data_IF_351172685506
#
_entry.id   IF_351172685506
#
_cell.length_a   1.000
_cell.length_b   1.000
_cell.length_c   1.000
_cell.angle_alpha   90.00
_cell.angle_beta   90.00
_cell.angle_gamma   90.00
#
_symmetry.space_group_name_H-M   'P 1'
#
loop_
_entity.id
_entity.type
_entity.pdbx_description
1 polymer ?
#
# COMPACT_ATOMS: atom_id res chain seq x y z
N UNK A 1 -6.78 -23.27 -8.68
CA UNK A 1 -5.10 -23.46 -8.48
C UNK A 1 -5.12 -23.95 -9.93
N UNK A 2 -3.53 -23.21 -10.66
CA UNK A 2 -3.38 -23.32 -11.73
C UNK A 2 -2.37 -24.46 -12.10
N UNK A 3 -2.32 -25.41 -13.12
CA UNK A 3 -0.94 -26.28 -13.04
C UNK A 3 0.00 -25.56 -12.68
N UNK A 4 1.22 -26.06 -12.12
CA UNK A 4 2.56 -26.09 -11.74
C UNK A 4 3.32 -25.84 -13.11
N UNK A 5 3.17 -26.01 -13.82
CA UNK A 5 3.79 -26.00 -15.43
C UNK A 5 2.90 -24.92 -15.96
N UNK A 6 2.34 -24.24 -15.58
CA UNK A 6 2.02 -22.88 -16.50
C UNK A 6 2.44 -21.86 -15.38
N UNK A 7 2.63 -21.75 -14.39
CA UNK A 7 3.49 -21.12 -13.47
C UNK A 7 4.93 -20.78 -13.84
N UNK A 8 5.34 -21.99 -14.57
CA UNK A 8 7.13 -21.39 -14.67
C UNK A 8 6.80 -21.12 -16.07
N UNK A 9 5.94 -20.72 -16.95
CA UNK A 9 5.82 -20.31 -18.36
C UNK A 9 5.43 -18.97 -18.52
N UNK A 10 4.70 -18.78 -17.06
CA UNK A 10 4.31 -17.39 -17.12
C UNK A 10 4.83 -15.93 -17.41
N UNK A 11 6.28 -15.59 -16.90
CA UNK A 11 6.93 -14.98 -16.97
C UNK A 11 7.34 -14.77 -18.68
N UNK A 12 7.42 -15.85 -19.55
CA UNK A 12 7.83 -15.86 -20.76
C UNK A 12 6.49 -15.72 -21.86
N UNK A 13 5.66 -16.08 -21.03
CA UNK A 13 4.30 -15.62 -21.45
C UNK A 13 4.21 -14.29 -21.95
N UNK A 14 4.07 -13.76 -20.40
CA UNK A 14 3.97 -12.57 -20.57
C UNK A 14 4.60 -11.42 -21.12
N UNK A 15 6.49 -11.74 -21.00
CA UNK A 15 6.95 -11.42 -21.79
C UNK A 15 6.47 -10.90 -23.49
N UNK A 16 6.61 -12.49 -24.32
CA UNK A 16 5.94 -12.11 -25.37
C UNK A 16 4.56 -11.35 -25.58
N UNK A 17 3.76 -11.52 -24.51
CA UNK A 17 1.95 -10.89 -24.94
C UNK A 17 2.25 -9.21 -24.44
N UNK A 18 3.09 -8.99 -23.97
CA UNK A 18 3.43 -7.83 -23.60
C UNK A 18 4.28 -6.91 -24.53
N UNK A 19 5.38 -7.87 -25.72
CA UNK A 19 6.26 -7.34 -26.33
C UNK A 19 5.03 -7.05 -27.63
N UNK A 20 4.34 -8.05 -27.60
CA UNK A 20 3.52 -7.95 -29.16
C UNK A 20 2.15 -6.53 -28.82
N UNK A 21 2.12 -6.57 -27.68
CA UNK A 21 1.02 -5.42 -27.49
C UNK A 21 2.19 -4.13 -27.78
N UNK A 22 3.20 -3.79 -27.60
CA UNK A 22 4.11 -3.07 -27.98
C UNK A 22 4.17 -3.18 -29.40
N UNK A 23 4.38 -3.94 -30.45
CA UNK A 23 4.81 -3.57 -31.65
C UNK A 23 3.36 -3.75 -32.53
N UNK A 24 2.23 -3.83 -31.75
CA UNK A 24 1.03 -3.73 -32.40
C UNK A 24 0.38 -2.40 -31.93
N UNK A 25 1.10 -1.79 -30.81
CA UNK A 25 0.56 -0.42 -30.20
C UNK A 25 -0.17 -0.06 -29.48
N UNK A 26 -0.74 -1.60 -29.03
CA UNK A 26 -1.98 -1.61 -28.19
C UNK A 26 -1.19 -0.77 -26.47
N UNK A 27 -0.21 -1.61 -26.12
CA UNK A 27 0.66 -0.77 -24.97
C UNK A 27 1.56 0.26 -25.41
N UNK A 28 1.32 1.64 -24.18
CA UNK A 28 2.53 3.04 -24.62
C UNK A 28 3.71 2.26 -23.55
N UNK A 29 4.25 3.03 -23.63
CA UNK A 29 4.80 3.06 -22.61
C UNK A 29 5.70 4.22 -21.94
N UNK A 30 4.67 5.35 -21.74
CA UNK A 30 4.52 6.81 -21.55
C UNK A 30 4.21 6.95 -20.36
N UNK A 31 3.44 6.08 -19.35
CA UNK A 31 2.91 5.84 -17.67
C UNK A 31 4.54 5.35 -17.69
N UNK A 32 5.45 4.43 -17.89
CA UNK A 32 6.59 4.29 -17.59
C UNK A 32 7.41 4.79 -17.35
N UNK A 33 7.40 5.60 -18.64
CA UNK A 33 8.62 6.66 -18.85
C UNK A 33 8.63 7.40 -17.56
N UNK A 34 7.47 8.40 -17.54
CA UNK A 34 6.48 9.27 -16.38
C UNK A 34 7.10 8.42 -14.66
N UNK A 35 6.81 7.02 -14.73
CA UNK A 35 7.31 6.67 -13.79
C UNK A 35 8.81 6.41 -13.53
N UNK A 36 9.49 6.07 -14.09
CA UNK A 36 10.77 6.42 -14.19
C UNK A 36 11.17 7.32 -14.06
N UNK A 37 11.17 8.21 -14.65
CA UNK A 37 11.49 10.19 -14.68
C UNK A 37 11.58 10.95 -13.22
N UNK A 38 9.71 10.05 -12.58
CA UNK A 38 9.76 11.03 -11.17
C UNK A 38 10.25 10.12 -10.45
N UNK A 39 10.62 8.96 -10.23
CA UNK A 39 11.24 7.95 -9.40
C UNK A 39 12.56 8.66 -9.10
N UNK A 40 13.19 8.56 -10.24
CA UNK A 40 14.88 8.71 -11.05
C UNK A 40 15.14 10.61 -10.17
N UNK A 41 14.54 11.36 -10.96
CA UNK A 41 14.52 12.87 -10.55
C UNK A 41 14.51 12.84 -8.44
N UNK A 42 13.35 12.09 -8.13
CA UNK A 42 13.46 11.74 -6.08
C UNK A 42 15.04 11.06 -5.70
N UNK A 43 14.95 10.01 -6.22
CA UNK A 43 16.35 10.10 -5.95
C UNK A 43 17.58 10.53 -5.98
N UNK A 44 17.74 10.87 -7.23
CA UNK A 44 18.64 11.98 -7.33
C UNK A 44 18.81 13.28 -6.40
N UNK A 45 17.54 13.97 -6.15
CA UNK A 45 17.50 15.09 -5.44
C UNK A 45 17.83 14.37 -3.64
N UNK A 46 17.21 13.46 -3.45
CA UNK A 46 17.60 12.65 -1.88
C UNK A 46 19.14 12.21 -2.38
N UNK A 47 20.00 12.10 -3.22
CA UNK A 47 20.95 11.61 -3.00
C UNK A 47 22.02 13.08 -3.04
N UNK A 48 22.10 14.03 -3.61
CA UNK A 48 22.50 15.52 -3.51
C UNK A 48 21.70 16.11 -2.24
N UNK A 49 21.06 15.87 -1.57
CA UNK A 49 20.64 16.52 -0.56
C UNK A 49 21.57 15.50 0.56
N UNK A 50 22.07 14.19 0.84
CA UNK A 50 22.80 13.34 1.50
C UNK A 50 24.42 14.23 1.15
N UNK A 51 24.71 13.87 0.00
CA UNK A 51 25.93 14.46 -0.34
C UNK A 51 26.35 15.66 -0.91
N UNK A 52 26.67 16.44 0.13
CA UNK A 52 26.89 18.44 0.04
C UNK A 52 27.90 18.47 -0.85
N UNK A 53 29.02 17.37 -1.21
CA UNK A 53 29.59 17.76 -1.87
C UNK A 53 29.65 17.11 -3.68
N UNK A 54 29.10 16.59 -4.46
CA UNK A 54 28.55 16.69 -5.45
C UNK A 54 28.28 17.85 -5.95
N UNK A 55 29.35 18.15 -6.96
CA UNK A 55 29.18 19.53 -7.81
C UNK A 55 28.37 20.08 -8.82
N UNK A 56 27.74 18.71 -9.43
CA UNK A 56 26.91 18.72 -10.72
C UNK A 56 25.39 17.59 -10.70
N UNK A 57 24.77 17.86 -10.40
CA UNK A 57 23.33 16.66 -11.30
C UNK A 57 23.61 15.62 -11.74
N UNK A 58 24.66 15.57 -12.98
CA UNK A 58 25.14 14.84 -14.23
C UNK A 58 25.73 13.71 -13.90
N UNK A 59 26.64 13.63 -12.31
CA UNK A 59 27.23 12.58 -11.97
C UNK A 59 26.77 11.88 -11.00
N UNK A 60 26.01 12.18 -10.66
CA UNK A 60 25.01 11.24 -9.91
C UNK A 60 23.55 10.16 -11.08
N UNK A 61 24.42 9.10 -10.69
CA UNK A 61 23.75 7.85 -11.45
C UNK A 61 23.03 7.07 -10.53
N UNK A 62 21.87 7.02 -10.01
CA UNK A 62 21.45 6.09 -9.37
C UNK A 62 21.37 4.53 -9.45
N UNK A 63 21.12 3.66 -8.77
CA UNK A 63 21.34 2.02 -8.91
C UNK A 63 19.54 1.96 -9.85
N UNK A 64 19.61 1.31 -10.87
CA UNK A 64 17.98 0.89 -11.38
C UNK A 64 17.39 0.58 -10.56
N UNK A 65 17.83 -0.80 -9.31
CA UNK A 65 17.00 -1.36 -8.24
C UNK A 65 16.34 -0.45 -7.15
N UNK A 66 17.15 1.02 -6.95
CA UNK A 66 17.04 1.91 -5.97
C UNK A 66 15.64 2.50 -6.93
N UNK A 67 15.88 2.97 -7.92
CA UNK A 67 15.01 4.14 -8.18
C UNK A 67 13.91 3.27 -8.36
N UNK A 68 13.69 2.05 -8.88
CA UNK A 68 12.44 1.36 -8.94
C UNK A 68 11.84 0.54 -7.78
N UNK A 69 12.73 0.65 -6.47
CA UNK A 69 12.23 0.09 -4.94
C UNK A 69 11.57 1.33 -4.77
N UNK A 70 11.99 2.72 -4.79
CA UNK A 70 11.47 4.13 -4.61
C UNK A 70 10.05 4.44 -5.09
N UNK A 71 9.98 3.70 -6.55
CA UNK A 71 8.35 3.89 -7.55
C UNK A 71 7.35 2.78 -6.84
N UNK A 72 8.02 1.39 -6.73
CA UNK A 72 7.03 1.01 -6.17
C UNK A 72 6.57 1.41 -4.33
N UNK A 73 7.13 1.62 -3.57
CA UNK A 73 6.89 2.25 -2.61
C UNK A 73 6.12 3.27 -2.83
N UNK A 74 6.27 3.86 -3.94
CA UNK A 74 5.25 5.02 -4.04
C UNK A 74 4.35 4.91 -4.29
N UNK A 75 3.98 3.61 -5.45
CA UNK A 75 2.66 2.97 -5.45
C UNK A 75 1.59 3.03 -4.40
N UNK A 76 2.36 2.37 -3.70
CA UNK A 76 1.54 1.76 -2.05
C UNK A 76 1.56 2.48 -0.82
N UNK A 77 2.66 3.17 -0.44
CA UNK A 77 2.90 4.21 0.84
C UNK A 77 2.50 5.91 0.78
N UNK A 78 1.84 5.84 -0.54
CA UNK A 78 1.77 7.34 -0.66
C UNK A 78 0.41 7.43 -0.19
N UNK A 79 0.71 8.63 0.92
CA UNK A 79 -0.99 9.14 1.56
C UNK A 79 -1.62 9.50 0.96
N UNK A 80 -1.68 9.54 -0.52
CA UNK A 80 -2.59 9.79 -1.17
C UNK A 80 -3.37 8.36 -2.70
N UNK A 81 -4.74 8.17 -2.39
CA UNK A 81 -5.24 7.21 -3.47
C UNK A 81 -3.66 7.35 -5.05
N UNK A 82 -3.63 6.07 -5.25
CA UNK A 82 -2.69 6.24 -6.72
C UNK A 82 -3.66 6.22 -7.68
N UNK A 83 -3.56 7.59 -8.83
CA UNK A 83 -4.20 7.22 -9.89
C UNK A 83 -3.77 6.10 -10.98
N UNK A 84 -4.62 5.65 -11.56
CA UNK A 84 -4.53 4.86 -12.30
C UNK A 84 -3.25 4.87 -13.61
N UNK A 85 -3.20 6.63 -13.92
CA UNK A 85 -2.19 6.97 -14.59
C UNK A 85 -0.91 6.99 -14.21
N UNK A 86 -0.42 6.73 -12.85
CA UNK A 86 0.54 6.72 -12.51
C UNK A 86 1.22 5.54 -12.39
N UNK A 87 0.28 4.20 -12.23
CA UNK A 87 0.95 2.34 -12.36
C UNK A 87 1.49 2.38 -14.33
N UNK A 88 2.47 2.12 -14.01
CA UNK A 88 3.18 1.65 -15.15
C UNK A 88 2.77 0.31 -15.62
N UNK A 89 2.94 0.79 -16.80
CA UNK A 89 1.67 -0.67 -17.97
C UNK A 89 2.16 -1.91 -17.95
N UNK A 90 3.61 -1.80 -17.19
CA UNK A 90 4.66 -3.26 -16.60
C UNK A 90 3.41 -3.81 -15.58
N UNK A 91 2.87 -2.85 -14.43
CA UNK A 91 2.35 -3.47 -13.36
C UNK A 91 0.78 -3.58 -13.39
N UNK A 92 0.26 -3.45 -14.99
CA UNK A 92 -1.30 -3.46 -14.53
C UNK A 92 -2.09 -4.59 -14.60
N UNK A 93 -1.41 -5.98 -14.87
CA UNK A 93 -2.20 -7.26 -13.82
C UNK A 93 -1.58 -7.11 -12.39
N UNK A 94 -0.78 -6.49 -11.49
CA UNK A 94 -0.50 -6.45 -10.44
C UNK A 94 -1.31 -5.21 -9.20
N UNK A 95 -2.27 -4.52 -10.16
CA UNK A 95 -2.93 -3.69 -9.83
C UNK A 95 -3.82 -4.31 -8.35
N UNK A 96 -4.91 -4.77 -8.36
CA UNK A 96 -5.86 -5.41 -7.63
C UNK A 96 -4.32 -5.49 -6.27
N UNK A 97 -3.26 -5.97 -6.75
CA UNK A 97 -2.17 -7.05 -5.45
C UNK A 97 -1.69 -5.64 -4.91
N UNK A 98 -1.60 -4.45 -5.78
CA UNK A 98 -0.59 -3.39 -5.24
C UNK A 98 -2.01 -2.60 -4.56
N UNK A 99 -3.19 -2.10 -4.79
CA UNK A 99 -4.13 -1.48 -3.88
C UNK A 99 -4.82 -2.15 -2.58
N UNK A 100 -4.16 -3.82 -2.66
CA UNK A 100 -4.25 -4.44 -1.47
C UNK A 100 -3.62 -3.85 -0.78
N UNK A 101 -2.08 -4.27 -0.85
CA UNK A 101 -1.18 -3.92 -0.57
C UNK A 101 -1.24 -2.56 0.28
N UNK A 102 -1.59 -1.59 -0.13
CA UNK A 102 -1.97 0.02 -0.09
C UNK A 102 -3.10 0.42 1.40
N UNK A 103 -4.42 -0.84 0.62
CA UNK A 103 -5.34 -0.92 1.56
C UNK A 103 -4.22 -1.57 3.39
N UNK A 104 -3.85 -2.45 3.05
CA UNK A 104 -2.73 -3.27 4.26
C UNK A 104 -2.22 -2.27 4.72
N UNK A 105 -1.40 -1.38 4.01
CA UNK A 105 -0.54 0.01 4.56
C UNK A 105 -1.21 0.82 5.76
N UNK A 106 -2.56 1.28 5.07
CA UNK A 106 -3.45 2.54 5.38
C UNK A 106 -4.04 1.58 6.77
N UNK A 107 -4.23 0.23 6.72
CA UNK A 107 -4.47 -0.37 8.29
C UNK A 107 -3.67 -0.07 9.30
N UNK A 108 -2.34 -0.36 8.91
CA UNK A 108 -1.47 -0.76 9.75
C UNK A 108 -1.12 0.97 10.37
N UNK A 109 -1.35 1.69 9.44
CA UNK A 109 -0.44 3.51 10.01
C UNK A 109 -1.95 3.53 10.97
N UNK A 110 -3.32 3.37 10.08
CA UNK A 110 -4.12 3.75 11.18
C UNK A 110 -4.43 3.33 12.29
N UNK A 111 -4.05 1.83 12.89
CA UNK A 111 -3.88 0.95 13.73
C UNK A 111 -2.87 1.70 14.89
N UNK A 112 -1.59 1.87 14.41
CA UNK A 112 -0.82 2.02 14.73
C UNK A 112 -0.73 3.47 15.71
N UNK A 113 -1.40 4.76 14.80
CA UNK A 113 -1.62 5.87 14.84
C UNK A 113 -2.97 6.13 16.06
N UNK A 114 -4.15 4.80 16.40
CA UNK A 114 -4.97 4.94 17.42
C UNK A 114 -4.17 4.29 18.50
N UNK A 115 -2.98 2.98 18.60
CA UNK A 115 -2.78 2.50 20.03
C UNK A 115 -0.97 3.54 20.32
N UNK A 116 -0.65 4.30 19.63
CA UNK A 116 0.46 5.65 19.81
C UNK A 116 -0.36 6.40 20.57
N UNK A 117 -1.57 7.14 19.97
CA UNK A 117 -2.40 8.12 20.90
C UNK A 117 -2.67 7.51 21.98
N UNK A 118 -3.53 6.05 22.36
CA UNK A 118 -3.68 5.73 23.63
C UNK A 118 -3.01 5.69 24.30
N UNK A 119 -1.73 5.26 24.09
CA UNK A 119 -0.76 5.23 24.98
C UNK A 119 -0.36 6.54 25.04
N UNK A 120 -0.07 7.53 24.58
CA UNK A 120 -0.06 8.77 25.22
C UNK A 120 -1.13 9.79 26.25
N UNK A 121 -2.16 9.01 25.70
CA UNK A 121 -3.26 9.55 26.72
C UNK A 121 -3.49 9.16 28.06
N UNK A 122 -2.96 7.80 28.21
CA UNK A 122 -2.99 6.84 29.61
C UNK A 122 -1.31 7.52 29.87
N UNK A 123 -0.21 8.22 29.69
CA UNK A 123 0.76 8.38 29.75
C UNK A 123 1.31 7.48 30.06
N UNK A 124 1.41 6.52 29.14
CA UNK A 124 2.50 4.84 29.22
C UNK A 124 3.51 4.92 28.24
N UNK A 125 4.21 4.29 28.30
CA UNK A 125 5.75 4.33 27.43
C UNK A 125 5.23 3.69 26.21
N UNK A 126 5.75 4.71 25.36
CA UNK A 126 5.45 4.04 24.04
C UNK A 126 6.16 2.94 23.36
N UNK A 127 6.83 2.45 24.20
CA UNK A 127 7.86 1.56 23.47
C UNK A 127 7.36 -0.01 24.07
N UNK A 128 6.38 0.38 24.95
CA UNK A 128 5.00 -0.83 25.81
C UNK A 128 4.89 -1.48 24.66
N UNK A 129 4.69 -2.39 24.57
CA UNK A 129 4.14 -3.17 23.66
C UNK A 129 2.33 -4.04 23.50
N UNK A 130 1.41 -3.23 22.85
CA UNK A 130 0.29 -3.64 23.02
C UNK A 130 -0.26 -4.79 21.64
N UNK A 131 0.68 -5.48 21.53
CA UNK A 131 0.44 -6.57 20.65
C UNK A 131 -0.80 -7.13 20.56
N UNK A 132 -1.53 -7.73 21.43
CA UNK A 132 -2.76 -8.33 21.31
C UNK A 132 -4.13 -7.11 21.25
N UNK A 133 -3.77 -6.00 21.45
CA UNK A 133 -4.95 -5.07 21.05
C UNK A 133 -4.40 -4.60 19.62
N UNK A 134 -3.56 -4.44 19.13
CA UNK A 134 -2.68 -4.19 17.51
C UNK A 134 -3.67 -5.87 16.90
N UNK A 135 -3.48 -6.53 16.99
CA UNK A 135 -4.22 -7.90 16.49
C UNK A 135 -5.71 -7.64 16.24
N UNK A 136 -6.21 -7.46 17.41
CA UNK A 136 -7.39 -7.43 17.90
C UNK A 136 -8.42 -6.44 16.91
N UNK A 137 -7.60 -5.03 16.96
CA UNK A 137 -8.34 -4.42 15.40
C UNK A 137 -7.66 -4.30 14.06
N UNK A 138 -6.35 -5.38 14.21
CA UNK A 138 -6.21 -4.87 12.78
C UNK A 138 -7.30 -6.95 12.03
N UNK A 139 -7.72 -7.67 12.96
CA UNK A 139 -8.55 -8.66 12.38
C UNK A 139 -9.76 -8.04 12.28
N UNK A 140 -10.34 -6.96 12.59
CA UNK A 140 -11.72 -5.99 12.64
C UNK A 140 -11.80 -5.61 10.84
N UNK A 141 -12.86 -5.67 10.41
CA UNK A 141 -13.37 -5.12 9.59
C UNK A 141 -13.48 -4.06 9.08
N UNK A 142 -12.52 -2.81 8.96
CA UNK A 142 -12.67 -1.29 9.16
C UNK A 142 -13.66 -0.84 8.38
N UNK A 143 -14.05 -1.29 7.43
CA UNK A 143 -15.21 -0.65 6.58
C UNK A 143 -16.29 -0.72 7.09
N UNK A 144 -16.78 -2.15 7.87
CA UNK A 144 -17.77 -2.10 8.59
C UNK A 144 -18.43 -1.56 10.05
N UNK A 145 -16.86 -0.98 10.74
CA UNK A 145 -17.09 -1.59 12.09
C UNK A 145 -16.78 0.11 12.54
N UNK A 146 -18.07 0.44 13.49
CA UNK A 146 -17.90 1.54 14.00
C UNK A 146 -16.94 1.85 15.19
N UNK A 147 -16.52 3.28 15.16
CA UNK A 147 -15.18 3.54 15.98
C UNK A 147 -15.56 3.12 17.38
N UNK A 148 -16.59 3.37 17.77
CA UNK A 148 -16.84 2.89 19.27
C UNK A 148 -16.78 1.35 19.66
N UNK A 149 -16.96 0.46 18.73
CA UNK A 149 -16.29 -0.83 19.09
C UNK A 149 -15.00 -1.03 18.94
N UNK A 150 -14.42 -0.29 18.67
CA UNK A 150 -12.46 -0.18 18.49
C UNK A 150 -12.19 0.03 19.76
N UNK A 151 -13.18 1.94 20.50
CA UNK A 151 -13.19 2.06 21.37
C UNK A 151 -13.30 1.47 22.82
N UNK A 152 -14.80 0.66 22.79
CA UNK A 152 -14.74 -0.76 23.68
C UNK A 152 -13.79 -1.44 24.02
N UNK A 153 -13.16 -2.33 22.76
CA UNK A 153 -12.25 -3.10 23.08
C UNK A 153 -10.83 -2.80 23.85
N UNK A 154 -10.47 -1.58 23.55
CA UNK A 154 -9.72 -1.02 24.45
C UNK A 154 -9.71 -0.58 25.96
N UNK A 155 -10.75 0.03 25.89
CA UNK A 155 -11.33 0.16 27.36
C UNK A 155 -11.43 -1.38 28.03
N UNK A 156 -11.94 -2.43 27.52
CA UNK A 156 -12.23 -3.83 28.36
C UNK A 156 -10.83 -4.33 28.87
N UNK A 157 -9.79 -3.47 28.48
CA UNK A 157 -8.21 -4.17 28.80
C UNK A 157 -7.84 -2.98 30.13
N UNK A 158 -8.19 -1.32 29.54
CA UNK A 158 -7.44 -0.89 30.01
C UNK A 158 -8.55 0.92 30.36
N UNK A 159 -8.98 1.15 31.61
CA UNK A 159 -10.10 1.86 31.56
C UNK A 159 -9.87 2.62 31.35
N UNK A 160 -9.89 4.44 30.96
CA UNK A 160 -9.97 5.50 30.50
C UNK A 160 -10.90 6.51 30.98
N UNK A 161 -9.78 7.90 31.41
CA UNK A 161 -10.75 8.99 31.82
C UNK A 161 -11.46 9.24 30.71
N UNK A 162 -12.69 10.13 30.84
CA UNK A 162 -13.67 10.67 29.55
C UNK A 162 -13.18 11.76 28.50
N UNK A 163 -11.90 12.34 29.12
CA UNK A 163 -11.62 13.06 28.43
C UNK A 163 -10.87 12.37 27.19
N UNK A 164 -10.16 11.76 27.64
CA UNK A 164 -9.12 10.46 26.94
C UNK A 164 -10.16 9.78 25.90
N UNK A 165 -11.18 9.32 26.52
CA UNK A 165 -12.21 8.56 25.58
C UNK A 165 -12.31 9.79 24.43
N UNK A 166 -13.23 10.93 24.85
CA UNK A 166 -13.55 11.45 23.46
C UNK A 166 -12.38 11.66 22.77
N UNK A 167 -11.28 12.19 23.22
CA UNK A 167 -10.33 12.88 22.26
C UNK A 167 -9.88 11.45 21.71
N UNK A 168 -9.65 10.40 21.85
CA UNK A 168 -9.54 9.01 20.91
C UNK A 168 -10.39 9.03 19.91
N UNK A 169 -11.45 8.74 20.37
CA UNK A 169 -12.58 8.55 19.44
C UNK A 169 -12.48 9.50 18.41
N UNK A 170 -12.30 10.60 18.61
CA UNK A 170 -12.16 11.77 17.42
C UNK A 170 -11.24 11.12 16.83
N UNK A 171 -9.99 10.72 17.08
CA UNK A 171 -8.73 10.13 16.36
C UNK A 171 -9.15 9.66 15.41
N UNK A 172 -9.74 8.27 16.48
CA UNK A 172 -10.34 6.94 15.66
C UNK A 172 -11.25 7.49 14.01
N UNK A 173 -12.24 8.48 14.40
CA UNK A 173 -13.01 8.92 12.89
C UNK A 173 -12.38 9.50 12.09
N UNK A 174 -11.22 10.08 12.55
CA UNK A 174 -10.22 10.85 11.24
C UNK A 174 -9.39 10.00 10.62
N UNK A 175 -8.81 8.98 11.37
CA UNK A 175 -8.09 8.14 10.66
C UNK A 175 -8.46 6.48 10.26
N UNK A 176 -9.82 6.30 10.40
CA UNK A 176 -10.64 4.95 9.81
C UNK A 176 -11.58 5.52 8.18
N UNK A 177 -11.72 7.09 8.01
CA UNK A 177 -11.61 7.49 7.09
C UNK A 177 -11.24 7.06 5.64
N UNK A 178 -9.72 7.46 5.99
CA UNK A 178 -8.88 6.95 5.00
C UNK A 178 -8.91 5.41 4.13
N UNK A 179 -8.85 4.73 5.19
CA UNK A 179 -8.58 3.21 5.58
C UNK A 179 -9.73 2.75 4.56
N UNK A 180 -11.49 3.15 4.74
CA UNK A 180 -12.33 2.79 4.35
C UNK A 180 -12.40 3.25 2.99
N UNK A 181 -12.11 4.33 2.68
CA UNK A 181 -11.89 4.56 1.29
C UNK A 181 -10.86 3.65 0.50
N UNK A 182 -9.91 3.59 0.97
CA UNK A 182 -8.91 2.34 0.27
C UNK A 182 -9.12 0.95 0.42
N UNK A 183 -9.85 0.60 1.15
CA UNK A 183 -11.11 -0.38 1.24
C UNK A 183 -12.17 -0.77 -0.04
N UNK A 184 -12.73 0.42 -0.19
CA UNK A 184 -13.90 0.19 -1.29
C UNK A 184 -13.27 0.22 -2.33
N UNK A 185 -11.88 1.12 -2.53
CA UNK A 185 -10.97 0.90 -3.80
C UNK A 185 -11.08 -0.34 -4.25
N UNK A 186 -10.56 -1.14 -3.02
CA UNK A 186 -9.86 -2.85 -3.44
C UNK A 186 -11.36 -3.38 -4.20
N UNK A 187 -12.32 -3.33 -3.29
CA UNK A 187 -13.71 -3.87 -3.52
C UNK A 187 -14.11 -3.49 -5.07
N UNK A 188 -13.72 -2.63 -5.52
CA UNK A 188 -14.26 -1.98 -6.58
C UNK A 188 -14.00 -2.39 -8.15
N UNK A 189 -11.96 -2.42 -8.01
CA UNK A 189 -11.56 -3.22 -8.81
C UNK A 189 -11.09 -4.55 -8.87
N UNK A 190 -11.56 -5.51 -7.50
CA UNK A 190 -12.26 -6.99 -7.34
C UNK A 190 -13.18 -6.86 -8.19
N UNK A 191 -14.52 -6.48 -8.25
CA UNK A 191 -15.65 -6.17 -8.34
C UNK A 191 -15.17 -5.85 -10.57
N UNK A 192 -14.21 -5.09 -10.97
CA UNK A 192 -14.33 -5.07 -11.97
C UNK A 192 -13.10 -6.04 -12.71
N UNK A 193 -12.75 -6.69 -12.12
CA UNK A 193 -11.96 -7.52 -12.89
C UNK A 193 -11.80 -9.15 -13.07
N UNK A 194 -13.67 -9.19 -12.15
CA UNK A 194 -13.82 -10.72 -12.33
C UNK A 194 -14.70 -11.08 -13.88
N UNK A 195 -14.14 -11.70 -14.86
CA UNK A 195 -15.24 -11.81 -16.02
C UNK A 195 -16.22 -12.74 -15.29
N UNK A 196 -17.00 -11.93 -15.74
CA UNK A 196 -18.86 -12.30 -15.57
C UNK A 196 -18.59 -13.61 -16.53
N UNK A 197 -18.87 -14.36 -16.37
CA UNK A 197 -18.79 -15.76 -16.82
C UNK A 197 -20.54 -15.80 -16.25
N UNK A 198 -20.83 -15.49 -17.81
CA UNK A 198 -22.35 -15.26 -18.20
C UNK A 198 -22.50 -16.73 -19.08
N UNK A 199 -23.02 -17.62 -18.29
CA UNK A 199 -23.45 -18.94 -18.48
C UNK A 199 -25.24 -18.98 -19.17
N UNK A 200 -24.73 -18.62 -20.58
CA UNK A 200 -25.82 -18.82 -21.34
C UNK A 200 -26.27 -20.47 -21.66
N UNK A 201 -27.29 -20.22 -20.49
CA UNK A 201 -28.12 -21.50 -20.27
C UNK A 201 -29.78 -20.51 -21.19
N UNK A 202 -29.79 -21.21 -22.37
CA UNK A 202 -31.02 -20.93 -23.23
C UNK A 202 -31.94 -21.53 -22.26
N UNK A 203 -33.12 -20.15 -22.20
CA UNK A 203 -34.62 -20.29 -22.36
C UNK A 203 -35.57 -19.71 -21.41
N UNK A 204 -36.36 -19.04 -22.03
CA UNK A 204 -37.71 -18.42 -21.54
C UNK A 204 -38.38 -17.50 -20.58
N UNK A 205 -38.33 -16.05 -20.81
CA UNK A 205 -39.04 -15.28 -20.24
C UNK A 205 -39.98 -15.65 -19.46
N UNK A 206 -39.97 -14.90 -17.98
CA UNK A 206 -41.05 -14.33 -17.10
C UNK A 206 -40.51 -13.11 -16.54
N UNK A 207 -41.82 -11.98 -16.68
CA UNK A 207 -41.99 -10.74 -16.75
C UNK A 207 -42.12 -11.05 -14.88
N UNK A 208 -41.56 -10.44 -14.09
CA UNK A 208 -42.41 -10.24 -12.66
C UNK A 208 -41.62 -8.76 -12.12
N UNK A 209 -42.05 -7.63 -12.33
CA UNK A 209 -41.81 -5.97 -11.59
C UNK A 209 -42.37 -5.94 -10.32
N UNK A 210 -41.24 -6.38 -8.97
CA UNK A 210 -41.10 -5.79 -8.08
C UNK A 210 -40.22 -4.73 -7.60
N UNK A 211 -40.87 -3.55 -7.68
CA UNK A 211 -39.90 -2.26 -6.96
C UNK A 211 -40.01 -2.69 -5.53
N UNK A 212 -39.06 -2.53 -4.89
CA UNK A 212 -39.10 -1.80 -3.43
C UNK A 212 -38.10 -1.22 -3.18
N UNK A 213 -38.70 -0.15 -2.36
CA UNK A 213 -38.04 0.69 -2.17
C UNK A 213 -36.78 0.89 -1.45
N UNK A 214 -35.83 1.26 -1.01
CA UNK A 214 -34.36 1.73 -0.59
C UNK A 214 -34.94 3.07 0.65
N UNK A 215 -35.45 2.43 1.59
CA UNK A 215 -35.54 3.66 3.17
C UNK A 215 -34.69 4.09 3.23
N UNK A 216 -34.59 5.40 3.02
CA UNK A 216 -33.66 6.36 3.36
C UNK A 216 -32.75 6.53 5.05
N UNK A 217 -31.95 5.29 5.33
CA UNK A 217 -30.99 5.91 6.52
C UNK A 217 -29.84 6.91 6.75
N UNK A 218 -30.68 7.96 6.60
CA UNK A 218 -29.50 8.99 7.29
C UNK A 218 -28.15 9.34 6.55
N UNK A 219 -27.72 9.36 5.91
CA UNK A 219 -26.14 10.35 5.32
C UNK A 219 -25.38 11.21 6.46
N UNK A 220 -24.78 10.68 7.51
CA UNK A 220 -23.92 11.98 8.05
C UNK A 220 -22.66 11.39 7.35
N UNK A 221 -23.09 13.36 6.31
CA UNK A 221 -22.04 13.42 5.46
C UNK A 221 -21.05 13.98 6.25
N UNK A 222 -20.23 12.74 6.69
CA UNK A 222 -18.69 12.74 7.14
C UNK A 222 -17.98 12.73 5.80
N UNK A 223 -17.19 13.77 4.97
CA UNK A 223 -16.47 14.09 3.97
C UNK A 223 -15.71 12.73 3.56
N UNK A 224 -15.77 12.24 2.88
CA UNK A 224 -14.98 10.86 3.34
C UNK A 224 -13.43 10.96 2.73
N UNK A 225 -12.60 11.27 3.11
CA UNK A 225 -11.14 11.91 3.23
C UNK A 225 -10.42 10.71 2.60
N UNK A 226 -10.00 10.54 1.44
CA UNK A 226 -9.10 9.36 0.92
C UNK A 226 -7.49 9.35 1.69
N UNK A 227 -7.35 10.21 1.91
CA UNK A 227 -5.74 10.68 2.51
C UNK A 227 -5.62 10.80 4.52
N UNK A 228 -5.10 10.22 4.76
CA UNK A 228 -4.86 10.68 6.35
C UNK A 228 -4.48 12.21 5.92
N UNK A 229 -5.84 12.83 7.51
CA UNK A 229 -5.19 14.15 7.69
C UNK A 229 -4.80 14.39 9.16
N UNK A 230 -5.21 13.46 10.05
CA UNK A 230 -3.94 13.26 11.27
C UNK A 230 -2.42 12.73 10.99
N UNK A 231 -1.79 14.39 11.89
CA UNK A 231 -0.89 14.34 12.21
C UNK A 231 0.16 13.02 12.32
N UNK A 232 -0.62 12.28 13.06
CA UNK A 232 0.49 11.12 14.03
C UNK A 232 0.17 10.16 12.75
N UNK A 233 -0.95 9.98 12.14
CA UNK A 233 -1.23 8.44 11.04
C UNK A 233 -0.53 9.44 9.75
N UNK A 234 -0.41 10.38 9.08
CA UNK A 234 1.06 10.77 8.38
C UNK A 234 2.46 10.63 8.42
N UNK A 235 3.16 10.48 10.28
CA UNK A 235 3.98 10.80 10.41
C UNK A 235 4.30 9.06 10.26
N UNK A 236 3.37 8.05 10.80
CA UNK A 236 3.45 6.48 11.12
C UNK A 236 3.94 6.25 9.37
N UNK A 237 2.75 6.81 8.81
CA UNK A 237 2.88 6.57 7.46
C UNK A 237 4.18 7.04 6.84
N UNK A 238 4.57 7.98 6.84
CA UNK A 238 6.15 8.19 6.41
C UNK A 238 6.77 7.34 6.97
N UNK A 239 7.01 6.86 8.27
CA UNK A 239 7.74 6.05 8.68
C UNK A 239 8.23 5.06 7.97
N UNK A 240 6.50 4.08 8.25
CA UNK A 240 6.45 3.05 7.26
C UNK A 240 7.13 2.59 6.36
N UNK A 241 6.52 3.51 5.37
CA UNK A 241 7.44 4.23 4.15
C UNK A 241 8.67 3.95 4.14
N UNK A 242 9.23 4.90 5.18
CA UNK A 242 10.91 5.19 5.13
C UNK A 242 11.68 3.52 5.46
N UNK A 243 10.98 2.99 6.13
CA UNK A 243 11.23 1.69 7.07
C UNK A 243 11.30 0.19 5.68
N UNK A 244 9.80 0.65 4.66
CA UNK A 244 9.98 -0.35 3.75
C UNK A 244 10.81 -0.37 2.68
N UNK A 245 11.15 1.24 2.27
CA UNK A 245 12.04 1.87 1.06
C UNK A 245 13.67 1.17 1.28
N UNK A 246 14.03 1.39 2.45
CA UNK A 246 15.52 0.82 3.11
C UNK A 246 15.23 -0.80 3.13
N UNK A 247 14.42 -1.47 3.23
CA UNK A 247 14.49 -2.90 3.23
C UNK A 247 14.26 -3.53 1.59
N UNK A 248 13.75 -2.71 1.14
CA UNK A 248 13.58 -3.03 -0.30
C UNK A 248 14.82 -2.26 -1.22
N UNK A 249 15.60 -1.02 -0.66
CA UNK A 249 16.66 -0.68 -1.31
C UNK A 249 17.70 -1.64 -1.05
N UNK A 250 17.76 -2.21 -0.35
CA UNK A 250 19.18 -3.48 0.11
C UNK A 250 19.39 -4.04 -1.13
N UNK A 251 20.76 -3.87 -1.22
CA UNK A 251 21.17 -4.32 -2.53
C UNK A 251 21.92 -5.60 -2.88
N UNK A 252 22.81 -5.67 -1.40
CA UNK A 252 23.39 -6.87 -1.15
C UNK A 252 22.91 -7.61 0.15
N UNK A 253 23.31 -9.16 -0.05
CA UNK A 253 22.55 -10.22 1.05
C UNK A 253 23.16 -10.03 2.16
N UNK A 254 24.06 -8.97 2.65
CA UNK A 254 24.30 -9.18 3.96
C UNK A 254 23.67 -7.69 4.47
N UNK A 255 23.43 -6.79 3.37
CA UNK A 255 22.36 -5.44 4.14
C UNK A 255 21.06 -5.63 3.81
N UNK A 256 20.60 -6.76 2.87
CA UNK A 256 19.14 -7.39 3.35
C UNK A 256 18.99 -8.05 4.59
N UNK A 257 20.13 -9.06 5.21
CA UNK A 257 20.13 -9.96 6.49
C UNK A 257 20.51 -8.48 7.49
N UNK A 258 20.91 -7.99 7.78
CA UNK A 258 21.55 -6.24 8.53
C UNK A 258 19.58 -5.67 8.46
N UNK A 259 19.38 -5.04 7.55
CA UNK A 259 17.78 -4.01 7.81
C UNK A 259 17.08 -5.32 8.31
N UNK A 260 16.97 -6.56 8.09
CA UNK A 260 15.55 -7.58 8.59
C UNK A 260 16.24 -7.99 10.31
N UNK A 261 17.62 -7.80 10.58
CA UNK A 261 17.59 -8.08 12.07
C UNK A 261 17.66 -6.98 12.56
N UNK A 262 17.98 -5.82 12.24
CA UNK A 262 17.42 -4.76 12.96
C UNK A 262 16.28 -4.21 12.93
N UNK A 263 15.57 -4.83 12.36
CA UNK A 263 13.89 -4.29 11.66
C UNK A 263 12.82 -4.35 12.62
N UNK A 264 13.09 -5.32 13.84
CA UNK A 264 12.52 -4.53 15.23
C UNK A 264 12.76 -3.40 16.18
N UNK A 265 14.09 -3.07 15.94
CA UNK A 265 14.23 -1.83 16.57
C UNK A 265 13.99 -0.57 16.08
N UNK A 266 13.69 -0.95 14.62
CA UNK A 266 13.65 0.39 13.53
C UNK A 266 11.64 0.95 13.66
N UNK A 267 11.46 -0.22 13.68
CA UNK A 267 9.99 -0.16 13.72
C UNK A 267 9.58 0.12 15.38
N UNK A 268 9.79 -0.49 16.29
CA UNK A 268 9.99 0.04 17.58
C UNK A 268 10.44 1.41 17.45
N UNK A 269 11.52 2.15 17.11
CA UNK A 269 11.60 3.37 16.99
C UNK A 269 10.98 4.39 16.14
N UNK A 270 10.25 3.63 14.91
CA UNK A 270 8.83 4.37 14.22
C UNK A 270 7.64 4.77 15.02
N UNK A 271 7.38 3.86 16.15
CA UNK A 271 5.87 3.83 17.07
C UNK A 271 5.34 2.59 16.40
N UNK A 272 5.84 1.73 16.05
CA UNK A 272 4.67 0.57 15.34
C UNK A 272 5.51 -0.73 16.08
N UNK A 273 6.43 -0.99 17.53
CA UNK A 273 7.01 -2.04 17.59
C UNK A 273 5.62 -3.64 17.22
N UNK A 274 4.02 -3.63 17.37
CA UNK A 274 3.90 -4.82 17.25
C UNK A 274 3.47 -5.48 15.72
N UNK A 275 3.75 -4.45 15.13
CA UNK A 275 3.46 -4.64 13.42
C UNK A 275 4.97 -5.16 12.74
N UNK A 276 5.89 -5.51 13.27
CA UNK A 276 7.04 -6.36 12.64
C UNK A 276 6.76 -7.06 11.46
N UNK A 277 5.73 -8.70 12.00
CA UNK A 277 5.42 -9.47 11.49
C UNK A 277 4.31 -8.82 10.31
N UNK A 278 3.79 -7.96 10.15
CA UNK A 278 2.67 -7.68 9.28
C UNK A 278 3.20 -6.48 8.12
N UNK A 279 4.33 -6.16 8.76
CA UNK A 279 5.05 -5.40 7.69
C UNK A 279 5.98 -6.24 7.60
N UNK A 280 6.44 -7.00 7.96
CA UNK A 280 7.39 -7.88 6.83
C UNK A 280 6.65 -8.78 5.86
N UNK A 281 5.54 -8.97 6.22
CA UNK A 281 5.11 -10.10 5.01
C UNK A 281 4.25 -8.69 3.53
N UNK A 282 4.44 -7.29 3.89
CA UNK A 282 4.20 -6.25 2.97
C UNK A 282 5.57 -6.17 2.34
N UNK A 283 6.71 -5.77 2.72
CA UNK A 283 7.67 -5.63 2.48
C UNK A 283 8.26 -7.16 1.44
N UNK A 284 7.74 -8.45 1.74
CA UNK A 284 8.06 -9.78 1.20
C UNK A 284 7.00 -9.84 -0.23
N UNK A 285 6.15 -9.06 0.01
CA UNK A 285 5.25 -9.26 -0.88
C UNK A 285 5.31 -8.31 -1.91
N UNK A 286 6.01 -6.90 -1.51
CA UNK A 286 6.90 -6.12 -2.41
C UNK A 286 7.77 -6.24 -3.38
N UNK A 287 8.82 -7.46 -2.72
CA UNK A 287 9.64 -8.11 -3.36
C UNK A 287 9.24 -8.85 -3.91
N UNK A 288 8.40 -9.73 -4.04
CA UNK A 288 7.94 -10.70 -5.04
C UNK A 288 7.19 -10.08 -6.56
N UNK A 289 6.36 -9.10 -5.89
CA UNK A 289 6.18 -8.00 -7.16
C UNK A 289 7.22 -7.52 -8.17
N UNK A 290 8.30 -7.21 -7.33
CA UNK A 290 9.20 -6.64 -7.96
C UNK A 290 10.15 -7.32 -8.58
N UNK A 291 10.18 -8.71 -8.11
CA UNK A 291 10.87 -9.50 -8.67
C UNK A 291 10.53 -10.34 -10.09
N UNK A 292 9.31 -10.47 -9.99
CA UNK A 292 8.16 -10.75 -11.41
C UNK A 292 7.91 -9.99 -12.14
N UNK A 293 7.89 -8.69 -11.46
CA UNK A 293 7.90 -7.53 -13.13
C UNK A 293 8.99 -7.62 -13.70
N UNK A 294 10.35 -7.19 -12.99
CA UNK A 294 11.18 -7.20 -13.49
C UNK A 294 12.32 -8.68 -14.09
N UNK A 295 11.43 -9.60 -13.72
CA UNK A 295 12.06 -10.71 -14.93
C UNK A 295 11.16 -10.86 -15.89
N UNK A 296 9.64 -10.16 -16.14
CA UNK A 296 8.79 -10.13 -17.28
C UNK A 296 9.17 -8.84 -17.98
N UNK A 297 9.59 -7.97 -17.43
CA UNK A 297 9.98 -6.56 -17.90
C UNK A 297 11.43 -5.86 -17.95
N UNK A 298 12.41 -6.86 -17.62
CA UNK A 298 13.91 -6.01 -17.92
C UNK A 298 13.99 -5.26 -18.57
N UNK A 299 13.62 -5.69 -20.13
CA UNK A 299 14.49 -5.25 -21.38
C UNK A 299 13.81 -4.05 -21.45
N UNK A 300 12.42 -3.94 -21.31
CA UNK A 300 11.36 -2.67 -21.16
C UNK A 300 11.79 -1.32 -20.54
N UNK A 301 12.30 -2.04 -19.35
CA UNK A 301 13.29 -1.39 -18.02
C UNK A 301 14.32 -0.27 -18.61
N UNK A 302 15.11 -1.55 -19.54
CA UNK A 302 16.57 -1.22 -19.78
C UNK A 302 16.40 0.31 -21.08
N UNK A 303 15.48 -0.20 -21.60
CA UNK A 303 14.98 0.84 -22.66
C UNK A 303 14.39 1.91 -22.43
N UNK A 304 13.99 2.31 -21.20
CA UNK A 304 13.35 3.54 -20.61
C UNK A 304 14.08 4.06 -19.87
N UNK A 305 15.17 3.06 -19.10
CA UNK A 305 16.89 3.74 -18.69
C UNK A 305 17.18 4.71 -19.47
N UNK A 306 17.90 3.80 -20.78
CA UNK A 306 18.81 4.63 -21.74
C UNK A 306 17.97 5.95 -22.39
N UNK A 307 16.64 6.00 -22.67
CA UNK A 307 15.84 6.87 -23.13
C UNK A 307 15.74 7.97 -22.40
N UNK A 308 15.58 7.68 -21.08
CA UNK A 308 15.46 8.75 -20.09
C UNK A 308 16.84 9.14 -19.11
N UNK A 309 17.81 8.70 -19.27
CA UNK A 309 19.04 8.86 -18.74
C UNK A 309 19.70 10.32 -19.80
#
# INVERSE_FOLDING_TARGET
>A
VAAPQLIQEAPGYEQRTFQKGLDDGTIKLEKTKRFWRKNHNFVVDDMLRRYQEVADRRDVHPPAGKVYAQGLVDLVLNNAPVPLDLVPETLELDNVRLETLHMTAFKIAATAAILLTAKNLLKRDSRSQWKAEADRILSLDISEIKPERIQSSLECTRPMPAAARSQLLSTMRRVLSPVMTATTSVDTTMSSQMPSVEYVSGSISSSASTSSASTSAATDSSATSSSFTDPVARLILSRLRAHVLSRLSAASASERVRATTTASQSLAAAGMPEFVNEVGKLVDELSKVRDVDWTCHGMVYERVISECN
#
